data_IF_111331691723
#
_entry.id   IF_111331691723
#
_cell.length_a   1.000
_cell.length_b   1.000
_cell.length_c   1.000
_cell.angle_alpha   90.00
_cell.angle_beta   90.00
_cell.angle_gamma   90.00
#
_symmetry.space_group_name_H-M   'P 1'
#
loop_
_entity.id
_entity.type
_entity.pdbx_description
1 polymer ?
#
# COMPACT_ATOMS: atom_id res chain seq x y z
N UNK A 1 -9.05 35.71 1.63
CA UNK A 1 -8.96 34.97 0.39
C UNK A 1 -7.93 33.72 0.76
N UNK A 2 -8.41 32.87 0.54
CA UNK A 2 -7.28 30.81 0.88
C UNK A 2 -7.10 30.50 -0.13
N UNK A 3 -5.60 30.11 -0.21
CA UNK A 3 -5.42 29.50 -1.40
C UNK A 3 -5.18 28.00 -0.93
N UNK A 4 -5.40 27.33 -2.21
CA UNK A 4 -5.37 25.91 -1.58
C UNK A 4 -5.06 25.03 -3.46
N UNK A 5 -4.37 23.66 -2.91
CA UNK A 5 -4.20 23.11 -4.17
C UNK A 5 -4.97 22.11 -3.86
N UNK A 6 -5.21 21.18 -4.76
CA UNK A 6 -5.89 20.15 -4.75
C UNK A 6 -5.25 19.21 -5.87
N UNK A 7 -5.52 18.04 -5.68
CA UNK A 7 -5.45 16.30 -5.44
C UNK A 7 -6.86 15.89 -6.32
N UNK A 8 -6.71 15.22 -7.49
CA UNK A 8 -7.13 14.51 -8.27
C UNK A 8 -6.99 12.92 -8.27
N UNK A 9 -7.48 11.66 -8.53
CA UNK A 9 -7.20 10.37 -8.88
C UNK A 9 -8.44 9.84 -9.51
N UNK A 10 -8.18 9.05 -11.17
CA UNK A 10 -9.24 8.52 -11.43
C UNK A 10 -8.12 7.58 -12.04
N UNK A 11 -9.15 6.42 -12.34
CA UNK A 11 -8.86 4.92 -13.11
C UNK A 11 -9.08 5.44 -14.45
N UNK A 12 -9.89 5.60 -14.58
CA UNK A 12 -9.60 5.69 -16.59
C UNK A 12 -11.09 6.67 -16.96
N UNK A 13 -11.83 7.17 -15.94
CA UNK A 13 -12.66 7.79 -17.49
C UNK A 13 -12.27 9.35 -16.56
N UNK A 14 -12.52 10.41 -17.91
CA UNK A 14 -12.10 11.86 -18.06
C UNK A 14 -13.14 12.68 -17.15
N UNK A 15 -14.45 11.85 -17.67
CA UNK A 15 -15.96 12.43 -17.11
C UNK A 15 -15.85 12.25 -15.62
N UNK A 16 -15.36 11.59 -14.85
CA UNK A 16 -15.03 11.27 -13.37
C UNK A 16 -13.58 12.39 -12.72
N UNK A 17 -12.92 12.71 -14.25
CA UNK A 17 -12.39 14.41 -13.76
C UNK A 17 -12.78 15.42 -13.02
N UNK A 18 -13.56 15.85 -14.26
CA UNK A 18 -14.30 17.30 -14.33
C UNK A 18 -15.76 17.07 -13.42
N UNK A 19 -15.77 16.07 -12.57
CA UNK A 19 -16.94 16.30 -11.77
C UNK A 19 -15.95 16.37 -10.56
N UNK A 20 -15.35 15.26 -10.32
CA UNK A 20 -14.37 15.80 -9.28
C UNK A 20 -13.79 17.41 -8.83
N UNK A 21 -13.16 17.92 -10.40
CA UNK A 21 -12.47 18.89 -10.84
C UNK A 21 -14.26 20.36 -9.76
N UNK A 22 -15.24 19.94 -10.73
CA UNK A 22 -16.10 20.92 -10.87
C UNK A 22 -17.01 20.78 -9.29
N UNK A 23 -17.16 20.06 -8.27
CA UNK A 23 -17.12 19.54 -7.09
C UNK A 23 -15.81 20.15 -6.20
N UNK A 24 -14.60 20.16 -6.02
CA UNK A 24 -13.39 21.43 -5.51
C UNK A 24 -14.10 22.23 -5.82
N UNK A 25 -13.75 22.84 -6.84
CA UNK A 25 -13.87 24.31 -7.08
C UNK A 25 -15.32 24.76 -6.65
N UNK A 26 -16.60 24.37 -6.27
CA UNK A 26 -17.61 24.59 -5.80
C UNK A 26 -17.39 24.67 -4.15
N UNK A 27 -16.70 23.68 -3.82
CA UNK A 27 -16.42 23.28 -2.39
C UNK A 27 -15.66 24.86 -1.73
N UNK A 28 -14.64 25.00 -2.64
CA UNK A 28 -13.78 26.12 -2.42
C UNK A 28 -14.04 27.64 -1.98
N UNK A 29 -14.85 27.50 -3.70
CA UNK A 29 -15.83 28.84 -3.78
C UNK A 29 -16.42 29.13 -2.51
N UNK A 30 -17.55 28.04 -2.17
CA UNK A 30 -18.37 28.46 -0.62
C UNK A 30 -17.78 28.82 0.16
N UNK A 31 -16.41 28.26 0.44
CA UNK A 31 -15.58 28.70 1.74
C UNK A 31 -14.18 29.61 1.46
N UNK A 32 -14.24 30.73 0.74
CA UNK A 32 -13.68 31.53 0.32
C UNK A 32 -12.02 30.98 0.22
N UNK A 33 -11.91 29.87 -0.26
CA UNK A 33 -10.60 29.13 -1.07
C UNK A 33 -10.54 29.82 -2.44
N UNK A 34 -9.33 30.34 -3.31
CA UNK A 34 -8.77 30.24 -4.52
C UNK A 34 -7.69 29.02 -4.59
N UNK A 35 -8.43 27.80 -5.56
CA UNK A 35 -7.37 27.08 -5.83
C UNK A 35 -6.41 27.35 -6.94
N UNK A 36 -4.99 27.09 -6.62
CA UNK A 36 -4.04 27.24 -7.39
C UNK A 36 -3.80 26.92 -8.48
N UNK A 37 -3.81 25.21 -8.53
CA UNK A 37 -3.28 24.11 -9.15
C UNK A 37 -4.40 22.56 -9.22
N UNK A 38 -4.32 22.16 -9.89
CA UNK A 38 -4.69 20.66 -9.77
C UNK A 38 -3.73 19.52 -9.97
N UNK A 39 -3.42 18.66 -9.39
CA UNK A 39 -2.64 17.40 -9.57
C UNK A 39 -3.21 16.43 -9.63
N UNK A 40 -2.87 15.55 -10.66
CA UNK A 40 -3.64 14.73 -11.16
C UNK A 40 -2.80 13.23 -11.72
N UNK A 41 -3.14 12.10 -10.81
CA UNK A 41 -2.68 10.77 -11.25
C UNK A 41 -3.64 10.44 -12.19
N UNK A 42 -3.47 10.01 -13.43
CA UNK A 42 -4.81 9.66 -14.36
C UNK A 42 -4.34 8.32 -14.51
N UNK A 43 -5.27 7.12 -14.46
CA UNK A 43 -5.11 5.80 -15.23
C UNK A 43 -4.09 5.44 -13.91
N UNK A 44 -4.08 5.66 -12.85
CA UNK A 44 -3.26 5.29 -11.41
C UNK A 44 -3.70 4.56 -10.69
N UNK A 45 -3.52 2.46 -10.29
CA UNK A 45 -4.27 1.71 -9.55
C UNK A 45 -4.19 2.67 -8.28
N UNK A 46 -5.24 2.63 -7.51
CA UNK A 46 -4.94 2.64 -6.06
C UNK A 46 -4.58 2.20 -4.99
N UNK A 47 -3.92 0.79 -5.66
CA UNK A 47 -2.97 0.01 -4.77
C UNK A 47 -1.34 0.78 -4.86
N UNK A 48 -1.30 1.12 -6.17
CA UNK A 48 -0.39 2.21 -5.62
C UNK A 48 0.01 3.40 -4.37
N UNK A 49 0.78 3.18 -3.59
CA UNK A 49 0.89 4.58 -2.31
C UNK A 49 0.80 5.64 -3.08
N UNK A 50 0.22 6.86 -2.35
CA UNK A 50 -0.31 7.92 -2.36
C UNK A 50 1.46 8.63 -2.96
N UNK A 51 2.11 8.45 -2.36
CA UNK A 51 3.74 8.75 -2.09
C UNK A 51 5.01 8.84 -3.40
N UNK A 52 3.78 7.36 -4.07
CA UNK A 52 4.99 6.56 -5.12
C UNK A 52 4.13 7.03 -6.52
N UNK A 53 3.23 8.08 -6.45
CA UNK A 53 2.58 8.70 -7.65
C UNK A 53 3.12 9.72 -8.04
N UNK A 54 3.24 10.28 -9.42
CA UNK A 54 3.73 11.36 -10.25
C UNK A 54 3.05 12.43 -9.38
N UNK A 55 1.60 13.07 -9.59
CA UNK A 55 1.16 13.55 -9.52
C UNK A 55 0.82 14.27 -7.59
N UNK A 56 1.17 13.22 -6.79
CA UNK A 56 0.96 13.34 -5.45
C UNK A 56 2.22 13.98 -4.84
N UNK A 57 3.60 13.45 -5.97
CA UNK A 57 4.56 13.84 -5.38
C UNK A 57 5.03 15.65 -5.95
N UNK A 58 4.25 16.27 -7.03
CA UNK A 58 4.70 17.25 -7.82
C UNK A 58 3.15 18.09 -6.33
N UNK A 59 2.50 17.46 -6.24
CA UNK A 59 2.07 18.12 -4.75
C UNK A 59 2.57 18.58 -3.54
N UNK A 60 3.09 17.74 -3.27
CA UNK A 60 4.03 17.46 -1.98
C UNK A 60 5.60 18.17 -2.00
N UNK A 61 5.74 18.28 -3.53
CA UNK A 61 6.86 19.30 -3.52
C UNK A 61 6.59 20.86 -3.56
N UNK A 62 5.55 21.16 -3.98
CA UNK A 62 4.60 22.34 -4.31
C UNK A 62 4.86 22.77 -2.63
N UNK A 63 3.65 21.69 -1.77
CA UNK A 63 3.18 22.13 -0.46
C UNK A 63 4.39 22.57 0.28
N UNK A 64 5.27 22.33 0.19
CA UNK A 64 6.92 22.05 1.30
C UNK A 64 7.50 23.75 0.76
N UNK A 65 7.27 23.69 -0.93
CA UNK A 65 7.72 25.48 -0.94
C UNK A 65 6.41 26.51 -0.88
N UNK A 66 5.41 26.28 -1.65
CA UNK A 66 4.38 27.37 -1.39
C UNK A 66 3.58 27.29 0.16
N UNK A 67 2.97 28.71 0.23
CA UNK A 67 2.42 28.82 1.57
C UNK A 67 1.13 28.78 0.73
N UNK A 68 0.55 27.52 0.79
CA UNK A 68 -0.92 27.35 0.95
C UNK A 68 -1.80 26.67 2.00
N UNK A 69 -3.01 27.63 2.64
CA UNK A 69 -3.72 27.42 3.39
C UNK A 69 -3.92 25.93 3.69
N UNK A 70 -4.49 25.05 2.61
CA UNK A 70 -4.93 23.57 2.61
C UNK A 70 -4.98 23.06 1.61
N UNK A 71 -4.85 21.74 1.47
CA UNK A 71 -4.59 20.59 0.39
C UNK A 71 -6.49 20.10 0.27
N UNK A 72 -6.61 20.24 -1.03
CA UNK A 72 -8.05 19.65 -1.05
C UNK A 72 -8.05 18.73 -1.65
N UNK A 73 -9.06 17.30 -1.62
CA UNK A 73 -9.21 16.12 -2.14
C UNK A 73 -10.89 15.92 -1.90
N UNK A 74 -11.52 15.22 -3.29
CA UNK A 74 -12.49 14.82 -3.69
C UNK A 74 -13.10 14.27 -2.06
N UNK A 75 -12.72 13.40 -2.20
CA UNK A 75 -12.79 11.76 -0.84
C UNK A 75 -11.63 11.20 -0.28
N UNK A 76 -11.34 10.71 0.48
CA UNK A 76 -9.98 10.03 1.53
C UNK A 76 -10.11 8.98 0.34
N UNK A 77 -10.98 7.91 -0.44
CA UNK A 77 -10.73 6.96 -1.48
C UNK A 77 -10.18 7.26 -2.52
N UNK A 78 -9.89 8.64 -2.89
CA UNK A 78 -9.10 9.17 -4.15
C UNK A 78 -7.01 9.06 -3.46
N UNK A 79 -7.22 9.63 -2.53
CA UNK A 79 -5.88 9.36 -1.89
C UNK A 79 -5.28 7.93 -2.04
N UNK A 80 -5.68 6.93 -1.17
CA UNK A 80 -5.23 5.47 -0.95
C UNK A 80 -6.27 5.04 -1.36
N UNK A 81 -6.25 3.31 -0.85
CA UNK A 81 -6.84 2.05 -1.28
C UNK A 81 -6.94 1.56 0.11
N UNK A 82 -6.19 1.52 1.04
CA UNK A 82 -6.15 0.91 2.40
C UNK A 82 -6.18 2.38 3.33
N UNK A 83 -6.77 2.04 4.39
CA UNK A 83 -6.55 3.29 5.15
C UNK A 83 -5.36 4.03 5.65
N UNK A 84 -4.25 2.93 5.72
CA UNK A 84 -2.66 3.21 6.30
C UNK A 84 -2.27 4.19 4.98
N UNK A 85 -2.17 3.68 3.65
CA UNK A 85 -1.80 4.84 2.73
C UNK A 85 -2.55 5.87 2.91
N UNK A 86 -3.20 6.05 3.24
CA UNK A 86 -4.05 7.75 3.20
C UNK A 86 -3.65 8.07 4.47
N UNK A 87 -3.81 7.23 5.49
CA UNK A 87 -3.33 8.31 6.88
C UNK A 87 -1.36 8.57 6.93
N UNK A 88 -0.76 7.57 5.78
CA UNK A 88 0.23 8.06 5.60
C UNK A 88 0.70 9.46 4.25
N UNK A 89 -0.51 9.32 3.69
CA UNK A 89 -0.54 10.52 2.91
C UNK A 89 -1.05 12.25 3.40
N UNK A 90 -2.09 11.68 4.51
CA UNK A 90 -2.29 12.88 5.02
C UNK A 90 -1.36 13.26 5.86
N UNK A 91 -0.72 12.72 7.02
CA UNK A 91 0.46 12.81 8.02
C UNK A 91 1.39 13.45 7.07
N UNK A 92 1.48 13.18 5.87
CA UNK A 92 3.23 13.93 4.91
C UNK A 92 2.52 15.43 4.85
N UNK A 93 0.65 15.15 4.70
CA UNK A 93 0.62 16.66 3.88
C UNK A 93 0.50 17.80 5.31
N UNK A 94 -0.42 17.37 6.44
CA UNK A 94 -0.56 18.21 7.69
C UNK A 94 0.67 18.84 7.99
N UNK A 95 2.06 17.82 7.66
CA UNK A 95 3.49 19.04 7.97
C UNK A 95 3.71 20.20 7.75
N UNK A 96 2.65 20.77 6.57
CA UNK A 96 2.80 21.84 5.15
C UNK A 96 1.62 22.21 5.65
N UNK A 97 0.38 21.65 5.07
CA UNK A 97 -0.70 22.15 4.98
C UNK A 97 -1.97 21.25 5.95
N UNK A 98 -3.09 22.04 6.06
CA UNK A 98 -4.50 21.53 6.62
C UNK A 98 -4.92 20.61 5.28
N UNK A 99 -5.07 19.35 5.35
CA UNK A 99 -5.34 18.25 4.55
C UNK A 99 -6.95 18.42 4.56
N UNK A 100 -8.22 18.75 3.68
CA UNK A 100 -9.33 18.71 3.73
C UNK A 100 -9.66 17.68 2.82
N UNK A 101 -11.06 17.23 2.97
CA UNK A 101 -11.80 16.30 2.43
C UNK A 101 -13.09 17.21 2.10
N UNK A 102 -13.72 16.94 0.87
CA UNK A 102 -14.61 18.01 0.48
C UNK A 102 -15.80 17.15 0.25
N UNK A 103 -15.78 15.65 0.25
CA UNK A 103 -17.24 15.14 0.98
C UNK A 103 -17.83 15.39 1.87
N UNK A 104 -19.06 15.51 1.76
CA UNK A 104 -20.25 15.49 3.04
C UNK A 104 -20.07 14.67 3.96
N UNK A 105 -19.85 13.29 3.21
CA UNK A 105 -19.44 12.06 4.37
C UNK A 105 -18.12 12.25 5.12
N UNK A 106 -17.17 13.01 5.09
CA UNK A 106 -15.80 13.22 5.63
C UNK A 106 -15.44 14.42 5.99
N UNK A 107 -16.99 14.73 6.81
CA UNK A 107 -17.02 16.62 7.16
C UNK A 107 -16.17 16.79 8.43
N UNK A 108 -15.68 15.70 9.01
CA UNK A 108 -14.63 15.49 9.91
C UNK A 108 -13.66 16.34 9.80
N UNK A 109 -12.97 15.68 8.59
CA UNK A 109 -11.88 16.37 8.14
C UNK A 109 -11.70 17.88 7.53
N UNK A 110 -13.02 18.74 7.65
CA UNK A 110 -13.04 19.87 6.87
C UNK A 110 -12.69 20.71 7.92
N UNK A 111 -12.33 20.96 8.90
CA UNK A 111 -12.40 21.78 10.19
C UNK A 111 -10.88 22.45 10.11
N UNK A 112 -9.91 23.07 10.19
CA UNK A 112 -9.55 24.01 9.83
C UNK A 112 -8.63 24.40 11.22
N UNK A 113 -9.28 24.19 12.47
CA UNK A 113 -8.69 24.13 13.88
C UNK A 113 -7.89 23.19 14.50
N UNK A 114 -6.13 23.51 14.60
CA UNK A 114 -5.73 22.95 14.64
C UNK A 114 -5.29 21.37 15.71
N UNK A 115 -6.29 22.25 16.89
CA UNK A 115 -6.47 21.10 18.35
C UNK A 115 -7.24 19.77 17.53
N UNK A 116 -8.45 20.12 17.14
CA UNK A 116 -8.96 19.42 16.74
C UNK A 116 -8.36 18.23 15.80
N UNK A 117 -7.92 18.97 14.88
CA UNK A 117 -7.06 18.66 13.29
C UNK A 117 -6.36 17.43 14.13
N UNK A 118 -5.72 17.69 15.11
CA UNK A 118 -4.66 17.04 15.46
C UNK A 118 -5.12 15.73 16.50
N UNK A 119 -5.85 15.87 16.61
CA UNK A 119 -7.04 14.62 18.03
C UNK A 119 -7.39 13.97 16.70
N UNK A 120 -8.02 14.19 16.05
CA UNK A 120 -8.72 13.49 14.51
C UNK A 120 -7.71 12.09 14.19
N UNK A 121 -6.49 13.36 13.64
CA UNK A 121 -5.26 12.25 13.23
C UNK A 121 -5.03 11.28 14.13
N UNK A 122 -4.58 11.91 15.33
CA UNK A 122 -4.17 10.56 16.34
C UNK A 122 -5.20 9.76 16.41
N UNK A 123 -6.70 9.75 16.78
CA UNK A 123 -8.01 8.69 16.78
C UNK A 123 -7.41 7.78 15.83
N UNK A 124 -7.37 8.39 13.94
CA UNK A 124 -7.01 8.01 13.09
C UNK A 124 -5.89 6.78 13.01
N UNK A 125 -4.93 7.17 13.18
CA UNK A 125 -3.67 6.60 13.52
C UNK A 125 -4.00 5.52 15.01
N UNK A 126 -4.30 5.26 15.90
CA UNK A 126 -4.96 4.54 16.76
C UNK A 126 -5.75 3.61 16.77
N UNK A 127 -6.82 3.65 15.41
CA UNK A 127 -7.75 2.83 14.78
C UNK A 127 -7.14 2.20 13.78
N UNK A 128 -5.99 2.75 13.37
CA UNK A 128 -5.03 1.95 12.24
C UNK A 128 -3.95 0.96 12.61
N UNK A 129 -3.87 1.26 13.64
CA UNK A 129 -2.64 0.17 14.65
C UNK A 129 -3.45 -0.32 15.26
N UNK A 130 -4.36 -0.49 15.34
CA UNK A 130 -5.27 -1.47 15.95
C UNK A 130 -5.57 -2.40 15.25
N UNK A 131 -6.36 -2.34 14.07
CA UNK A 131 -7.00 -3.06 12.48
C UNK A 131 -5.52 -3.25 12.43
N UNK A 132 -4.21 -3.39 12.22
CA UNK A 132 -3.01 -4.03 11.70
C UNK A 132 -2.87 -4.70 13.05
N UNK A 133 -2.66 -4.53 13.85
CA UNK A 133 -2.05 -5.61 15.06
C UNK A 133 -3.67 -6.50 14.84
N UNK A 134 -5.25 -6.85 14.88
CA UNK A 134 -5.86 -7.54 14.79
C UNK A 134 -5.71 -8.67 13.00
N UNK A 135 -5.07 -8.16 12.52
CA UNK A 135 -5.34 -8.78 11.15
C UNK A 135 -3.57 -9.82 11.23
N UNK A 136 -2.65 -9.42 12.10
CA UNK A 136 -1.52 -10.00 12.41
C UNK A 136 -1.87 -10.63 13.35
N UNK A 137 -2.74 -10.58 14.33
CA UNK A 137 -3.08 -11.73 15.13
C UNK A 137 -4.01 -12.76 14.59
N UNK A 138 -4.83 -12.09 13.60
CA UNK A 138 -6.03 -13.52 12.96
C UNK A 138 -5.40 -14.05 11.82
N UNK A 139 -4.15 -13.68 11.27
CA UNK A 139 -3.41 -14.22 10.84
C UNK A 139 -2.15 -15.27 11.43
N UNK A 140 -1.98 -15.05 12.75
CA UNK A 140 -0.76 -16.04 13.12
C UNK A 140 -1.92 -16.87 13.95
N UNK A 141 -2.93 -16.87 14.40
CA UNK A 141 -4.34 -17.61 14.59
C UNK A 141 -4.83 -18.83 13.78
N UNK A 142 -5.03 -18.45 12.10
CA UNK A 142 -5.66 -19.10 11.28
C UNK A 142 -3.73 -19.61 10.76
N UNK A 143 -2.73 -19.78 10.69
CA UNK A 143 -1.88 -20.29 11.04
C UNK A 143 -1.72 -21.64 11.40
N UNK A 144 -1.80 -21.24 13.24
CA UNK A 144 -1.54 -21.99 14.32
C UNK A 144 -2.61 -23.21 13.72
N UNK A 145 -4.39 -22.80 13.52
CA UNK A 145 -5.14 -23.61 13.38
C UNK A 145 -4.99 -24.65 12.34
N UNK A 146 -4.08 -23.87 10.84
CA UNK A 146 -3.78 -24.68 9.96
C UNK A 146 -3.07 -26.03 10.31
N UNK A 147 -2.03 -25.29 11.39
CA UNK A 147 -0.51 -25.95 11.33
C UNK A 147 -1.29 -27.33 12.26
N UNK A 148 -2.71 -27.19 13.14
CA UNK A 148 -2.67 -28.40 14.50
C UNK A 148 -3.23 -29.40 13.33
N UNK A 149 -4.13 -28.36 12.21
CA UNK A 149 -5.17 -29.55 10.93
C UNK A 149 -4.07 -30.50 10.75
N UNK A 150 -2.94 -30.51 10.59
CA UNK A 150 -1.74 -31.26 9.44
C UNK A 150 -1.27 -30.62 7.93
N UNK A 151 -2.21 -29.30 8.16
CA UNK A 151 -1.46 -28.46 6.55
C UNK A 151 -0.41 -27.83 6.79
N UNK A 152 0.34 -28.31 5.74
CA UNK A 152 1.51 -27.85 5.76
C UNK A 152 1.69 -25.99 5.30
N UNK A 153 2.50 -25.17 6.10
CA UNK A 153 2.47 -23.89 5.85
C UNK A 153 3.42 -23.24 5.37
N UNK A 154 3.61 -22.44 4.34
CA UNK A 154 4.63 -21.83 3.48
C UNK A 154 4.17 -22.28 1.93
N UNK A 155 5.41 -21.98 1.50
CA UNK A 155 5.71 -22.87 0.01
C UNK A 155 5.84 -24.54 -0.46
N UNK A 156 5.59 -25.00 -0.47
CA UNK A 156 5.27 -26.15 -1.09
C UNK A 156 6.62 -26.63 -1.04
N UNK A 157 7.47 -27.44 -0.95
CA UNK A 157 8.27 -28.17 -1.23
C UNK A 157 8.21 -29.01 -2.69
N UNK A 158 8.74 -28.83 -3.62
CA UNK A 158 9.38 -29.71 -4.82
C UNK A 158 9.39 -30.95 -4.39
N UNK A 159 8.40 -31.93 -4.99
CA UNK A 159 8.71 -33.19 -4.31
C UNK A 159 9.56 -33.78 -5.24
N UNK A 160 10.54 -34.10 -5.20
CA UNK A 160 11.92 -34.93 -5.60
C UNK A 160 11.83 -35.92 -6.18
N UNK A 161 12.07 -36.25 -7.07
CA UNK A 161 11.85 -37.73 -7.87
C UNK A 161 13.14 -38.50 -7.32
N UNK A 162 13.01 -39.20 -6.04
CA UNK A 162 14.68 -39.96 -5.50
C UNK A 162 15.21 -41.09 -6.02
N UNK A 163 14.61 -41.95 -7.15
CA UNK A 163 14.75 -43.17 -7.88
C UNK A 163 15.37 -42.31 -9.02
N UNK A 164 14.81 -41.13 -9.71
CA UNK A 164 15.89 -40.79 -10.55
C UNK A 164 17.20 -39.69 -9.95
N UNK A 165 17.15 -39.22 -8.76
CA UNK A 165 18.32 -38.34 -8.02
C UNK A 165 19.31 -40.00 -8.08
N UNK A 166 18.99 -41.12 -6.98
CA UNK A 166 19.82 -42.09 -7.33
C UNK A 166 20.48 -42.53 -8.42
N UNK A 167 19.46 -42.47 -9.56
CA UNK A 167 20.39 -43.39 -10.67
C UNK A 167 21.60 -42.14 -11.33
N UNK A 168 21.21 -40.67 -11.12
CA UNK A 168 21.80 -39.70 -11.83
C UNK A 168 23.36 -39.82 -10.67
N UNK A 169 23.25 -40.15 -9.39
CA UNK A 169 24.02 -40.45 -8.19
C UNK A 169 25.23 -41.65 -8.71
N UNK A 170 24.60 -42.49 -9.28
CA UNK A 170 25.29 -43.92 -9.70
C UNK A 170 25.78 -43.43 -10.72
N UNK A 171 25.23 -43.01 -11.65
CA UNK A 171 26.29 -42.34 -12.71
C UNK A 171 27.22 -41.37 -12.71
N UNK A 172 27.83 -41.21 -11.55
CA UNK A 172 28.83 -40.31 -11.43
C UNK A 172 28.71 -39.14 -11.73
N UNK A 173 27.56 -38.52 -11.95
CA UNK A 173 27.26 -37.40 -12.88
C UNK A 173 27.63 -36.21 -11.99
N UNK A 174 28.58 -35.01 -12.33
CA UNK A 174 28.55 -33.99 -11.59
C UNK A 174 27.55 -32.88 -10.51
N UNK A 175 27.43 -32.80 -9.55
CA UNK A 175 26.26 -32.07 -8.65
C UNK A 175 25.36 -31.09 -9.85
N UNK A 176 26.32 -30.13 -10.36
CA UNK A 176 25.68 -28.97 -11.05
C UNK A 176 24.68 -29.58 -12.34
N UNK A 177 24.86 -30.96 -13.01
CA UNK A 177 24.04 -31.29 -13.88
C UNK A 177 23.16 -32.15 -13.07
N UNK A 178 23.08 -32.79 -12.29
CA UNK A 178 22.03 -33.48 -11.49
C UNK A 178 21.07 -31.95 -10.82
N UNK A 179 21.65 -31.27 -10.73
CA UNK A 179 20.50 -30.14 -9.62
C UNK A 179 19.94 -29.39 -11.04
N UNK A 180 20.66 -29.38 -12.02
CA UNK A 180 19.88 -28.66 -13.57
C UNK A 180 19.09 -29.78 -13.86
N UNK A 181 19.23 -31.05 -13.90
CA UNK A 181 18.08 -32.33 -14.41
C UNK A 181 16.98 -32.12 -13.83
N UNK A 182 16.86 -32.07 -12.43
CA UNK A 182 16.40 -32.23 -11.67
C UNK A 182 15.32 -30.86 -11.20
N UNK A 183 15.73 -29.78 -11.79
CA UNK A 183 15.49 -28.56 -11.96
C UNK A 183 15.20 -27.97 -10.63
N UNK A 184 16.23 -28.18 -9.40
CA UNK A 184 16.54 -27.56 -8.52
C UNK A 184 17.78 -26.81 -8.19
N UNK A 185 17.68 -25.77 -6.63
CA UNK A 185 19.18 -25.15 -6.60
C UNK A 185 20.31 -26.28 -6.52
N UNK A 186 21.80 -26.07 -6.49
CA UNK A 186 22.51 -26.57 -5.61
C UNK A 186 22.34 -26.87 -3.68
N UNK A 187 21.80 -25.53 -3.28
CA UNK A 187 21.37 -26.16 -1.82
C UNK A 187 20.57 -26.94 -1.58
N UNK A 188 19.47 -26.82 -2.53
CA UNK A 188 18.43 -28.17 -1.97
C UNK A 188 18.56 -29.45 -2.82
N UNK A 189 19.84 -29.69 -3.69
CA UNK A 189 20.37 -30.78 -4.07
C UNK A 189 21.07 -31.11 -2.68
N UNK A 190 22.23 -30.21 -1.98
CA UNK A 190 22.90 -30.86 -0.72
C UNK A 190 21.92 -30.95 0.45
N UNK A 191 20.85 -30.16 0.36
CA UNK A 191 19.92 -30.63 1.48
C UNK A 191 19.16 -32.07 1.42
N UNK A 192 18.90 -32.34 0.53
CA UNK A 192 18.74 -33.52 0.60
C UNK A 192 19.21 -34.56 0.33
N UNK A 193 20.61 -34.73 -0.07
CA UNK A 193 21.83 -35.62 -0.27
C UNK A 193 22.04 -35.89 1.41
N UNK A 194 21.87 -34.65 2.18
CA UNK A 194 21.86 -35.18 4.17
C UNK A 194 20.86 -35.66 4.01
N UNK A 195 19.94 -35.45 3.83
CA UNK A 195 18.75 -36.18 5.05
C UNK A 195 18.66 -37.68 4.22
N UNK A 196 19.18 -38.22 3.13
CA UNK A 196 19.67 -39.30 2.86
C UNK A 196 20.97 -39.99 3.48
N UNK A 197 21.65 -39.63 3.51
CA UNK A 197 22.98 -39.91 4.19
C UNK A 197 22.69 -40.20 6.14
N UNK A 198 22.04 -39.49 6.43
CA UNK A 198 21.04 -39.86 7.68
C UNK A 198 20.71 -41.29 7.77
N UNK A 199 19.94 -41.85 6.96
CA UNK A 199 19.08 -42.77 6.88
C UNK A 199 19.38 -44.16 6.63
N UNK A 200 20.90 -44.33 6.28
CA UNK A 200 21.87 -45.57 6.39
C UNK A 200 22.75 -45.34 7.73
#
# INVERSE_FOLDING_TARGET
>A
MKYALAYLRVSTDEQTILNQKIALQKWAKERDFQILDFFEDSAVSGKVPAINRCGFRELLDLVKTAPVDAVLVYELSRVGRTFWDTLDAIKTIEQYAPFISCSPRESFLQTTEPSIRKLMIGILTWVAEREREMLVQRTKDGMARAKEGGKGIGRPRKKLDKDNLLKLLVENQPRTKIAKSLGISKATLYKELRQLSFKT
#
